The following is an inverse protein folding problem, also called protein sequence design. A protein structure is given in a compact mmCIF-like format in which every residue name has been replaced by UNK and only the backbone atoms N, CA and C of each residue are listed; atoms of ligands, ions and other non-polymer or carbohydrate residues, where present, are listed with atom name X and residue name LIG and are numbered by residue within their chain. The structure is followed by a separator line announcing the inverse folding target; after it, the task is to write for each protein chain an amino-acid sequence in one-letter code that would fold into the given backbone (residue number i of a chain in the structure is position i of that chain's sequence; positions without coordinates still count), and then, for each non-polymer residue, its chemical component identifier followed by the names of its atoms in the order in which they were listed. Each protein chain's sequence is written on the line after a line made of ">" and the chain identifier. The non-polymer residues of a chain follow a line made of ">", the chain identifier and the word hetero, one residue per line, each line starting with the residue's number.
data_IF_808583627234
#
_entry.id   IF_808583627234
#
_cell.length_a   1.000
_cell.length_b   1.000
_cell.length_c   1.000
_cell.angle_alpha   90.00
_cell.angle_beta   90.00
_cell.angle_gamma   90.00
#
_symmetry.space_group_name_H-M   'P 1'
#
loop_
_entity.id
_entity.type
_entity.pdbx_description
1 polymer ?
#
# COMPACT_ATOMS: atom_id res chain seq x y z
N UNK A 1 -72.63 -21.14 71.61
CA UNK A 1 -71.69 -21.09 70.44
C UNK A 1 -71.44 -19.88 70.09
N UNK A 2 -70.01 -19.41 69.64
CA UNK A 2 -69.47 -18.26 69.38
C UNK A 2 -69.07 -18.55 67.76
N UNK A 3 -69.19 -17.39 67.41
CA UNK A 3 -68.88 -17.44 65.24
C UNK A 3 -66.98 -16.86 66.07
N UNK A 4 -66.61 -17.37 65.25
CA UNK A 4 -64.90 -16.99 65.03
C UNK A 4 -65.09 -16.15 63.73
N UNK A 5 -64.76 -14.65 64.02
CA UNK A 5 -64.46 -13.58 63.01
C UNK A 5 -62.67 -13.66 62.16
N UNK A 6 -62.24 -14.34 61.04
CA UNK A 6 -61.16 -14.79 60.78
C UNK A 6 -60.84 -13.43 59.77
N UNK A 7 -59.82 -12.46 60.16
CA UNK A 7 -59.68 -11.05 59.92
C UNK A 7 -58.24 -11.71 58.00
N UNK A 8 -58.59 -11.33 57.49
CA UNK A 8 -57.74 -11.68 55.97
C UNK A 8 -57.10 -10.51 56.34
N UNK A 9 -55.67 -10.75 56.40
CA UNK A 9 -54.32 -9.88 56.04
C UNK A 9 -54.03 -9.62 54.68
N UNK A 10 -53.97 -8.90 53.53
CA UNK A 10 -53.80 -8.54 52.47
C UNK A 10 -52.25 -8.14 52.43
N UNK A 11 -51.63 -8.72 51.49
CA UNK A 11 -49.96 -8.23 51.57
C UNK A 11 -49.95 -7.13 50.91
N UNK A 12 -49.20 -6.15 51.39
CA UNK A 12 -48.65 -4.84 50.86
C UNK A 12 -47.99 -4.71 49.93
N UNK A 13 -48.37 -4.59 48.58
CA UNK A 13 -47.35 -4.21 47.46
C UNK A 13 -46.17 -3.66 47.56
N UNK A 14 -45.36 -3.81 47.45
CA UNK A 14 -43.52 -2.80 47.49
C UNK A 14 -44.16 -2.29 46.44
N UNK A 15 -43.26 -0.91 46.25
CA UNK A 15 -43.24 -0.43 45.35
C UNK A 15 -42.24 -0.22 44.39
N UNK A 16 -42.56 -0.76 42.76
CA UNK A 16 -41.51 -0.68 42.16
C UNK A 16 -40.40 0.08 42.00
N UNK A 17 -39.37 -0.42 42.12
CA UNK A 17 -38.03 0.45 41.53
C UNK A 17 -38.43 0.95 39.94
N UNK A 18 -38.55 2.39 39.99
CA UNK A 18 -38.20 2.73 38.75
C UNK A 18 -36.96 2.56 38.29
N UNK A 19 -36.35 1.69 36.93
CA UNK A 19 -35.72 1.64 36.47
C UNK A 19 -34.77 3.04 36.17
N UNK A 20 -33.99 3.51 36.09
CA UNK A 20 -33.78 5.10 36.11
C UNK A 20 -33.51 4.15 34.49
N UNK A 21 -33.94 5.02 33.84
CA UNK A 21 -33.23 5.00 32.15
C UNK A 21 -32.22 6.03 32.04
N UNK A 22 -31.00 5.35 31.79
CA UNK A 22 -29.84 5.75 31.62
C UNK A 22 -29.62 6.85 30.84
N UNK A 23 -29.64 7.92 30.83
CA UNK A 23 -29.73 8.77 29.70
C UNK A 23 -28.92 8.65 28.20
N UNK A 24 -29.80 8.36 27.47
CA UNK A 24 -29.00 8.24 25.99
C UNK A 24 -28.01 9.04 25.85
N UNK A 25 -26.72 8.93 25.22
CA UNK A 25 -26.15 9.94 25.34
C UNK A 25 -26.33 10.05 24.30
N UNK A 26 -26.54 11.91 23.88
CA UNK A 26 -27.36 12.70 23.25
C UNK A 26 -25.97 12.60 21.74
N UNK A 27 -26.45 12.53 20.74
CA UNK A 27 -25.59 11.99 19.46
C UNK A 27 -24.61 13.53 19.55
N UNK A 28 -23.52 13.53 19.03
CA UNK A 28 -22.04 14.65 18.99
C UNK A 28 -22.83 15.63 18.33
N UNK A 29 -22.72 16.69 18.63
CA UNK A 29 -23.27 17.92 17.49
C UNK A 29 -22.18 18.27 16.74
N UNK A 30 -20.76 18.06 16.91
CA UNK A 30 -19.82 18.09 15.74
C UNK A 30 -18.75 16.93 15.70
N UNK A 31 -18.27 17.24 14.41
CA UNK A 31 -16.80 16.49 14.23
C UNK A 31 -16.12 15.85 15.29
N UNK A 32 -15.46 17.34 16.02
CA UNK A 32 -14.52 17.02 17.04
C UNK A 32 -15.04 16.37 18.12
N UNK A 33 -16.39 16.76 18.51
CA UNK A 33 -16.72 16.22 19.99
C UNK A 33 -16.98 14.55 19.36
N UNK A 34 -17.15 13.88 18.04
CA UNK A 34 -17.69 12.51 17.40
C UNK A 34 -16.40 11.80 17.93
N UNK A 35 -14.92 13.07 17.71
CA UNK A 35 -13.66 12.22 17.51
C UNK A 35 -13.54 12.25 18.84
N UNK A 36 -13.46 13.16 19.60
CA UNK A 36 -13.03 12.86 20.88
C UNK A 36 -13.73 11.80 21.91
N UNK A 37 -14.83 11.38 21.51
CA UNK A 37 -15.39 10.60 22.19
C UNK A 37 -15.42 9.12 21.73
N UNK A 38 -15.13 9.45 20.34
CA UNK A 38 -14.30 7.94 20.25
C UNK A 38 -12.81 7.54 20.13
N UNK A 39 -11.88 8.61 20.77
CA UNK A 39 -10.69 8.24 21.37
C UNK A 39 -10.55 7.95 22.82
N UNK A 40 -11.89 7.82 23.11
CA UNK A 40 -12.08 7.37 24.64
C UNK A 40 -11.73 5.66 24.90
N UNK A 41 -12.88 5.58 23.43
CA UNK A 41 -12.59 3.66 23.59
C UNK A 41 -10.98 3.00 23.03
N UNK A 42 -10.61 2.00 23.65
CA UNK A 42 -9.40 1.11 23.08
C UNK A 42 -9.79 1.30 21.51
N UNK A 43 -10.68 0.56 21.55
CA UNK A 43 -10.95 0.22 19.83
C UNK A 43 -12.30 1.19 19.17
N UNK A 44 -12.01 1.97 18.15
CA UNK A 44 -13.09 2.16 17.54
C UNK A 44 -13.69 1.50 16.23
N UNK A 45 -15.19 1.19 16.30
CA UNK A 45 -15.58 0.50 15.15
C UNK A 45 -16.19 1.53 13.85
N UNK A 46 -15.31 1.19 12.66
CA UNK A 46 -16.14 2.20 11.44
C UNK A 46 -16.71 1.24 10.62
N UNK A 47 -17.85 0.62 10.42
CA UNK A 47 -17.89 -0.69 10.13
C UNK A 47 -17.62 -1.58 10.10
N UNK A 48 -17.00 -2.45 9.31
CA UNK A 48 -15.84 -3.17 9.26
C UNK A 48 -15.02 -2.98 9.77
N UNK A 49 -14.47 -2.55 9.67
CA UNK A 49 -13.12 -1.47 10.08
C UNK A 49 -12.85 -1.63 11.79
N UNK A 50 -11.51 -2.01 12.06
CA UNK A 50 -11.43 -1.65 13.44
C UNK A 50 -10.08 -1.06 13.78
N UNK A 51 -10.29 -0.08 14.67
CA UNK A 51 -9.23 1.00 14.69
C UNK A 51 -8.45 1.01 16.28
N UNK A 52 -7.48 1.20 16.46
CA UNK A 52 -6.32 1.14 17.90
C UNK A 52 -6.48 2.92 18.15
N UNK A 53 -7.58 3.05 18.79
CA UNK A 53 -7.19 4.54 18.90
C UNK A 53 -6.16 5.16 20.10
N UNK A 54 -5.19 4.53 21.08
CA UNK A 54 -4.49 4.52 21.36
C UNK A 54 -3.29 5.13 20.58
N UNK A 55 -2.93 3.69 19.47
CA UNK A 55 -2.36 4.47 17.99
C UNK A 55 -2.45 5.60 17.50
N UNK A 56 -4.17 6.30 17.62
CA UNK A 56 -4.49 7.09 16.64
C UNK A 56 -4.29 8.52 17.42
N UNK A 57 -4.47 8.48 18.96
CA UNK A 57 -4.31 9.44 19.72
C UNK A 57 -3.71 10.12 19.48
N UNK A 58 -2.10 9.86 19.41
CA UNK A 58 -0.93 10.93 19.45
C UNK A 58 -1.01 11.82 18.68
N UNK A 59 -2.04 11.38 17.35
CA UNK A 59 -2.05 12.43 16.12
C UNK A 59 -3.02 13.70 16.32
N UNK A 60 -4.01 13.56 17.67
CA UNK A 60 -4.81 14.94 17.75
C UNK A 60 -4.32 15.25 19.24
N UNK A 61 -3.46 15.20 20.24
CA UNK A 61 -2.84 15.15 20.99
C UNK A 61 -2.88 17.05 21.30
N UNK A 62 -1.64 17.24 20.37
CA UNK A 62 -1.28 19.16 19.89
C UNK A 62 -2.41 19.44 19.49
N UNK A 63 -3.62 19.15 18.94
CA UNK A 63 -4.68 19.96 18.04
C UNK A 63 -5.92 20.09 19.00
N UNK A 64 -6.02 19.64 19.97
CA UNK A 64 -7.16 19.45 21.26
C UNK A 64 -8.10 18.95 20.47
N UNK A 65 -7.86 17.72 19.69
CA UNK A 65 -9.13 16.88 19.29
C UNK A 65 -9.39 17.81 17.87
N UNK A 66 -8.77 18.51 16.89
CA UNK A 66 -9.19 19.31 16.00
C UNK A 66 -9.34 18.07 15.01
N UNK A 67 -10.15 17.93 13.81
CA UNK A 67 -9.73 16.88 12.59
C UNK A 67 -8.58 17.57 11.87
N UNK A 68 -8.22 16.68 11.57
CA UNK A 68 -6.85 17.17 10.37
C UNK A 68 -6.88 16.96 9.19
N UNK A 69 -8.16 15.82 8.54
CA UNK A 69 -8.84 15.73 7.38
C UNK A 69 -9.78 16.01 6.65
N UNK A 70 -10.98 16.44 7.62
CA UNK A 70 -12.56 16.42 7.58
C UNK A 70 -12.86 17.25 8.35
N UNK A 71 -13.76 18.72 7.93
CA UNK A 71 -14.33 19.58 8.71
C UNK A 71 -16.34 19.23 8.24
N UNK A 72 -16.90 20.22 9.06
CA UNK A 72 -18.33 20.19 8.85
C UNK A 72 -19.09 19.96 7.47
N UNK A 73 -18.34 20.46 6.64
CA UNK A 73 -18.65 19.84 4.71
C UNK A 73 -17.69 19.13 4.44
N UNK A 74 -17.24 17.84 5.04
CA UNK A 74 -16.63 16.89 4.52
C UNK A 74 -15.13 16.63 4.40
N UNK A 75 -14.76 15.68 3.35
CA UNK A 75 -13.15 15.47 3.61
C UNK A 75 -13.08 16.60 2.24
N UNK A 76 -11.50 17.17 2.66
CA UNK A 76 -10.49 18.94 2.62
C UNK A 76 -10.00 18.02 1.86
N UNK A 77 -8.77 19.53 1.02
CA UNK A 77 -7.88 19.09 0.29
C UNK A 77 -6.72 18.19 0.67
N UNK A 78 -6.78 18.49 1.89
CA UNK A 78 -5.66 17.08 2.65
C UNK A 78 -5.89 15.84 2.56
N UNK A 79 -7.21 15.75 3.00
CA UNK A 79 -8.31 13.79 3.18
C UNK A 79 -7.43 13.58 1.55
N UNK A 80 -8.18 14.63 0.03
CA UNK A 80 -7.87 14.66 -1.18
C UNK A 80 -6.65 13.96 -1.56
N UNK A 81 -5.33 14.92 -1.14
CA UNK A 81 -3.86 14.34 -1.47
C UNK A 81 -3.92 13.26 -1.14
N UNK A 82 -4.26 12.71 0.59
CA UNK A 82 -3.56 11.32 1.27
C UNK A 82 -4.44 10.19 0.45
N UNK A 83 -5.80 10.38 0.27
CA UNK A 83 -6.45 9.69 -0.63
C UNK A 83 -5.56 8.93 -1.90
N UNK A 84 -5.60 10.08 -2.74
CA UNK A 84 -4.35 9.84 -3.83
C UNK A 84 -3.32 9.39 -3.56
N UNK A 85 -2.44 9.48 -2.67
CA UNK A 85 -1.77 8.62 -2.59
C UNK A 85 -1.73 7.36 -1.60
N UNK A 86 -2.36 7.02 -1.19
CA UNK A 86 -2.58 5.82 -0.64
C UNK A 86 -3.74 4.51 -1.59
N UNK A 87 -4.25 5.28 -2.43
CA UNK A 87 -4.74 4.73 -3.58
C UNK A 87 -3.81 4.21 -4.73
N UNK A 88 -2.51 5.28 -5.23
CA UNK A 88 -1.52 4.90 -5.80
C UNK A 88 -0.32 4.36 -5.04
N UNK A 89 -0.64 3.86 -4.18
CA UNK A 89 0.50 2.96 -3.20
C UNK A 89 1.38 1.87 -3.88
N UNK A 90 0.55 1.13 -4.78
CA UNK A 90 1.41 0.50 -6.05
C UNK A 90 2.37 0.97 -6.38
N UNK A 91 2.70 2.57 -6.73
CA UNK A 91 3.56 2.61 -7.51
C UNK A 91 4.96 2.55 -6.66
N UNK A 92 4.78 2.51 -5.18
CA UNK A 92 5.71 2.04 -4.36
C UNK A 92 5.76 0.50 -4.29
N UNK A 93 4.85 -0.31 -4.86
CA UNK A 93 5.15 -1.70 -4.38
C UNK A 93 4.18 -1.74 -3.30
N UNK A 94 3.55 -1.07 -2.88
CA UNK A 94 2.67 -1.67 -1.75
C UNK A 94 1.42 -1.87 -2.16
N UNK A 95 0.35 -2.47 -1.26
CA UNK A 95 -1.09 -3.06 -1.98
C UNK A 95 -2.08 -1.64 -1.47
N UNK A 96 -2.57 -1.21 -1.93
CA UNK A 96 -3.86 -0.54 -1.60
C UNK A 96 -4.94 -0.87 -0.42
N UNK A 97 -4.78 -2.27 -0.67
CA UNK A 97 -5.76 -2.33 0.35
C UNK A 97 -5.23 -2.62 2.04
N UNK A 98 -3.55 -2.57 2.09
CA UNK A 98 -3.43 -2.43 3.17
C UNK A 98 -4.29 -1.10 3.86
N UNK A 99 -3.94 -0.61 3.21
CA UNK A 99 -4.54 1.34 3.61
C UNK A 99 -5.88 1.38 3.79
N UNK A 100 -6.88 0.36 3.84
CA UNK A 100 -8.49 0.39 3.79
C UNK A 100 -9.10 1.60 2.93
N UNK A 101 -8.84 1.42 1.62
CA UNK A 101 -9.15 2.33 0.66
C UNK A 101 -10.38 1.96 0.19
N UNK A 102 -11.23 0.55 0.46
CA UNK A 102 -12.42 0.30 0.62
C UNK A 102 -13.42 1.01 1.94
N UNK A 103 -12.65 0.95 3.12
CA UNK A 103 -12.98 1.53 4.17
C UNK A 103 -13.41 3.11 4.14
N UNK A 104 -12.61 3.73 3.65
CA UNK A 104 -12.00 5.13 3.21
C UNK A 104 -13.13 5.73 2.59
N UNK A 105 -13.30 4.83 0.94
CA UNK A 105 -14.51 5.48 -0.03
C UNK A 105 -15.46 4.96 0.38
N UNK A 106 -16.02 4.26 1.27
CA UNK A 106 -17.92 3.97 1.99
C UNK A 106 -17.83 5.24 2.78
N UNK A 107 -17.05 5.95 3.48
CA UNK A 107 -17.03 6.64 4.20
C UNK A 107 -16.77 8.02 3.76
N UNK A 108 -16.15 8.27 2.22
CA UNK A 108 -16.19 9.88 1.76
C UNK A 108 -16.80 10.45 1.40
N UNK A 109 -18.01 10.23 1.45
CA UNK A 109 -19.33 10.91 1.40
C UNK A 109 -19.79 11.32 2.64
N UNK A 110 -19.94 11.00 3.94
CA UNK A 110 -20.15 11.44 4.65
C UNK A 110 -20.80 12.75 5.53
N UNK A 111 -21.92 12.65 6.07
CA UNK A 111 -22.96 13.62 6.58
C UNK A 111 -22.84 13.81 8.05
N UNK A 112 -23.05 13.05 8.67
CA UNK A 112 -23.48 12.63 9.89
C UNK A 112 -21.87 13.06 10.84
N UNK A 113 -21.88 13.40 12.34
CA UNK A 113 -20.23 13.74 12.76
C UNK A 113 -19.88 12.43 13.20
N UNK A 114 -20.65 11.67 13.45
CA UNK A 114 -20.22 10.18 13.53
C UNK A 114 -19.55 9.55 12.60
N UNK A 115 -20.21 9.65 11.25
CA UNK A 115 -19.24 9.16 10.16
C UNK A 115 -18.35 9.70 9.70
N UNK A 116 -18.34 10.99 9.60
CA UNK A 116 -16.74 12.19 9.35
C UNK A 116 -16.10 11.60 10.65
N UNK A 117 -16.35 11.22 11.65
CA UNK A 117 -14.98 10.99 12.60
C UNK A 117 -13.95 9.93 12.15
N UNK A 118 -15.60 8.83 11.83
CA UNK A 118 -15.17 7.50 11.19
C UNK A 118 -14.14 7.61 9.82
N UNK A 119 -14.20 8.50 8.88
CA UNK A 119 -13.45 8.87 7.93
C UNK A 119 -11.81 9.88 8.27
N UNK A 120 -12.30 10.48 9.30
CA UNK A 120 -10.90 11.39 9.59
C UNK A 120 -9.88 9.97 10.83
N UNK A 121 -10.50 9.44 11.39
CA UNK A 121 -9.39 8.07 11.26
C UNK A 121 -8.85 7.27 11.01
N UNK A 122 -10.00 6.69 9.93
CA UNK A 122 -9.60 5.74 8.86
C UNK A 122 -8.63 6.30 8.09
N UNK A 123 -8.82 7.72 7.59
CA UNK A 123 -7.31 8.78 6.66
C UNK A 123 -6.16 8.62 8.07
N UNK A 124 -6.57 9.14 9.09
CA UNK A 124 -5.65 9.02 9.73
C UNK A 124 -4.37 7.58 9.97
N UNK A 125 -5.59 6.69 10.21
CA UNK A 125 -5.10 5.28 10.07
C UNK A 125 -3.96 5.07 9.08
N UNK A 126 -4.88 5.73 7.53
CA UNK A 126 -4.03 4.96 6.56
C UNK A 126 -2.95 5.45 6.45
N UNK A 127 -2.65 6.87 6.88
CA UNK A 127 -1.60 7.78 7.02
C UNK A 127 -0.16 7.09 7.50
N UNK A 128 -0.72 6.64 8.86
CA UNK A 128 0.03 5.76 10.10
C UNK A 128 0.48 5.00 9.40
N UNK A 129 -0.14 3.62 8.77
CA UNK A 129 0.18 2.98 8.41
C UNK A 129 1.39 2.97 6.69
N UNK A 130 0.61 4.29 6.01
CA UNK A 130 1.69 3.90 4.75
C UNK A 130 2.88 4.59 4.84
N UNK A 131 3.02 5.94 5.96
CA UNK A 131 3.89 6.59 6.15
C UNK A 131 5.36 5.41 6.72
N UNK A 132 4.73 4.62 7.24
CA UNK A 132 6.05 3.67 8.31
C UNK A 132 6.08 2.66 6.77
N UNK A 133 5.22 2.04 6.37
CA UNK A 133 5.76 0.95 5.56
C UNK A 133 6.41 1.42 4.35
N UNK A 134 6.51 2.79 3.89
CA UNK A 134 7.02 3.29 2.82
C UNK A 134 8.60 3.52 3.05
N UNK A 135 8.66 4.62 4.67
CA UNK A 135 9.85 5.02 4.99
C UNK A 135 10.80 3.47 5.48
N UNK A 136 9.80 2.71 5.95
CA UNK A 136 11.02 1.47 6.86
C UNK A 136 10.52 -0.05 6.04
N UNK A 137 9.80 0.11 5.22
CA UNK A 137 9.39 -0.98 4.99
C UNK A 137 8.33 -1.78 5.51
N UNK A 138 7.69 -2.84 4.77
CA UNK A 138 6.65 -3.85 5.62
C UNK A 138 7.11 -5.05 6.77
N UNK A 139 8.06 -4.92 6.42
CA UNK A 139 9.37 -6.29 7.51
C UNK A 139 10.60 -5.51 7.59
N UNK A 140 10.89 -5.85 8.96
CA UNK A 140 12.34 -5.74 9.27
C UNK A 140 13.15 -6.07 8.71
N UNK A 141 14.27 -5.19 8.47
CA UNK A 141 15.37 -6.01 7.57
C UNK A 141 16.51 -7.63 8.09
N UNK A 142 16.58 -7.54 9.33
CA UNK A 142 16.64 -8.64 10.20
C UNK A 142 16.09 -9.96 10.31
N UNK A 143 14.44 -9.50 10.27
CA UNK A 143 13.73 -10.35 10.25
C UNK A 143 13.59 -11.24 8.43
N UNK A 144 14.09 -10.39 7.69
CA UNK A 144 14.09 -10.25 6.31
C UNK A 144 15.43 -11.48 6.28
N UNK A 145 16.47 -10.87 6.62
CA UNK A 145 18.01 -11.15 6.56
C UNK A 145 18.71 -10.96 8.12
N UNK A 146 18.88 -12.15 8.73
CA UNK A 146 19.54 -11.83 9.77
C UNK A 146 20.66 -11.33 9.78
N UNK A 147 21.39 -11.33 8.54
CA UNK A 147 23.37 -10.73 8.83
C UNK A 147 22.50 -9.67 8.19
N UNK A 148 21.92 -8.43 8.17
CA UNK A 148 21.85 -7.27 7.93
C UNK A 148 22.15 -6.31 8.50
N UNK A 149 22.93 -5.79 8.86
CA UNK A 149 23.35 -4.49 9.44
C UNK A 149 23.14 -3.52 9.56
N UNK A 150 22.53 -2.50 8.18
CA UNK A 150 22.42 -1.34 8.77
C UNK A 150 20.92 -1.07 9.38
N UNK A 151 20.27 -0.34 9.56
CA UNK A 151 19.21 0.00 9.99
C UNK A 151 18.57 1.69 9.28
N UNK A 152 17.89 1.36 9.30
CA UNK A 152 16.60 2.49 8.63
C UNK A 152 16.77 3.73 9.30
N UNK A 153 16.36 4.60 9.04
CA UNK A 153 16.85 6.09 10.14
C UNK A 153 15.26 6.25 10.44
N UNK A 154 15.54 6.43 11.95
CA UNK A 154 14.27 6.58 12.57
C UNK A 154 13.47 7.83 12.02
N UNK A 155 11.98 7.29 12.18
CA UNK A 155 10.75 8.14 11.36
C UNK A 155 9.60 8.36 12.48
N UNK A 156 9.49 9.13 12.88
CA UNK A 156 8.11 9.34 13.57
C UNK A 156 7.00 10.22 12.90
N UNK A 157 5.97 9.12 12.37
CA UNK A 157 4.82 9.79 11.43
C UNK A 157 4.05 10.98 12.41
N UNK A 158 3.79 10.83 13.42
CA UNK A 158 3.18 11.47 14.39
C UNK A 158 3.93 12.84 14.10
N UNK A 159 4.94 13.18 14.42
CA UNK A 159 5.86 14.62 14.24
C UNK A 159 6.17 15.25 12.84
N UNK A 160 6.11 14.07 11.84
CA UNK A 160 6.23 14.50 10.65
C UNK A 160 4.56 14.97 10.36
N UNK A 161 3.83 14.61 10.34
CA UNK A 161 2.07 14.78 10.12
C UNK A 161 2.19 16.51 10.59
N UNK A 162 2.25 16.71 12.10
CA UNK A 162 2.46 17.72 12.94
C UNK A 162 2.74 18.71 11.88
N UNK A 163 4.56 18.66 12.03
CA UNK A 163 5.44 19.56 10.94
C UNK A 163 4.56 19.82 9.67
N UNK A 164 4.18 18.92 8.93
CA UNK A 164 2.93 19.14 7.85
C UNK A 164 2.08 20.68 8.10
N UNK A 165 2.39 21.26 8.09
CA UNK A 165 1.07 22.91 8.40
C UNK A 165 -0.06 22.81 7.41
N UNK A 166 0.68 23.00 6.00
CA UNK A 166 -0.01 23.47 4.91
C UNK A 166 -0.38 22.18 4.25
N UNK A 167 -1.51 22.21 3.27
CA UNK A 167 -1.85 20.85 2.32
C UNK A 167 -0.08 21.08 1.21
N UNK A 168 0.64 21.85 0.85
CA UNK A 168 1.67 22.49 0.29
C UNK A 168 3.10 21.30 1.14
N UNK A 169 2.75 21.33 2.77
CA UNK A 169 3.87 20.46 3.62
C UNK A 169 3.58 19.37 3.24
N UNK A 170 2.67 18.76 3.35
CA UNK A 170 1.97 17.95 3.54
C UNK A 170 2.07 16.95 2.14
N UNK A 171 1.91 17.64 1.01
CA UNK A 171 2.12 17.37 -0.60
C UNK A 171 3.73 16.79 -0.62
N UNK A 172 4.35 17.83 0.11
CA UNK A 172 6.23 17.64 -0.10
C UNK A 172 6.25 16.44 0.88
N UNK A 173 5.76 16.09 1.94
CA UNK A 173 5.91 15.12 3.45
C UNK A 173 5.63 14.03 1.98
N UNK A 174 4.23 13.91 1.44
CA UNK A 174 3.96 12.45 0.67
C UNK A 174 4.76 12.42 -0.50
N UNK A 175 5.62 13.30 -0.73
CA UNK A 175 6.55 13.00 -1.91
C UNK A 175 8.42 12.53 -1.23
N UNK A 176 8.18 12.87 -0.64
CA UNK A 176 9.82 12.71 0.06
C UNK A 176 9.63 11.81 1.02
N UNK A 177 8.25 11.03 1.73
CA UNK A 177 8.35 9.38 2.11
C UNK A 177 9.07 8.34 1.33
N UNK A 178 9.14 7.90 0.36
CA UNK A 178 10.14 7.46 0.07
C UNK A 178 11.39 7.66 -0.42
N UNK A 179 12.27 6.36 -0.42
CA UNK A 179 13.86 6.56 -0.25
C UNK A 179 14.36 7.92 -1.78
N UNK A 180 14.92 8.31 -1.14
CA UNK A 180 16.11 9.38 -2.36
C UNK A 180 16.65 8.99 -3.14
N UNK A 181 16.95 7.45 -3.48
CA UNK A 181 18.26 7.14 -3.61
C UNK A 181 17.75 6.63 -5.21
N UNK A 182 18.28 7.24 -6.52
CA UNK A 182 18.33 7.11 -7.59
C UNK A 182 17.89 5.53 -8.05
N UNK A 183 18.73 4.62 -7.96
CA UNK A 183 17.87 3.38 -7.57
C UNK A 183 16.67 2.75 -7.56
N UNK A 184 15.80 3.18 -6.49
CA UNK A 184 14.55 3.63 -6.15
C UNK A 184 13.53 4.13 -7.03
N UNK A 185 14.07 4.94 -7.64
CA UNK A 185 13.39 5.68 -8.55
C UNK A 185 13.04 4.89 -10.00
N UNK A 186 14.41 3.80 -10.29
CA UNK A 186 14.99 3.46 -11.27
C UNK A 186 13.90 2.01 -10.98
N UNK A 187 13.74 1.15 -9.94
CA UNK A 187 12.96 0.64 -10.06
C UNK A 187 10.99 0.88 -9.85
N UNK A 188 10.71 1.70 -9.20
CA UNK A 188 9.76 2.36 -9.96
C UNK A 188 9.08 2.24 -10.82
N UNK A 189 9.83 3.13 -12.04
CA UNK A 189 9.34 2.64 -12.96
C UNK A 189 9.68 1.45 -14.04
N UNK A 190 10.26 0.63 -13.45
CA UNK A 190 10.44 -0.57 -14.11
C UNK A 190 9.70 -1.28 -13.48
N UNK A 191 8.79 -1.62 -12.36
CA UNK A 191 7.74 -2.25 -11.67
C UNK A 191 6.55 -1.34 -12.23
N UNK A 192 6.13 0.05 -12.92
CA UNK A 192 4.90 0.36 -13.05
C UNK A 192 5.45 -0.02 -14.60
N UNK A 193 6.13 -0.45 -15.40
CA UNK A 193 6.46 -1.08 -16.61
C UNK A 193 5.74 -2.51 -16.27
N UNK A 194 6.51 -3.15 -15.43
CA UNK A 194 5.93 -4.94 -15.61
C UNK A 194 4.44 -5.12 -14.98
N UNK A 195 4.27 -4.17 -14.09
CA UNK A 195 3.05 -4.43 -13.85
C UNK A 195 2.00 -4.35 -15.24
N UNK A 196 2.12 -2.96 -16.16
CA UNK A 196 1.48 -3.06 -16.89
C UNK A 196 1.53 -4.09 -18.05
N UNK A 197 2.90 -4.64 -18.52
CA UNK A 197 2.88 -6.33 -19.00
C UNK A 197 2.11 -7.60 -18.67
N UNK A 198 2.31 -7.48 -17.40
CA UNK A 198 1.30 -8.39 -16.32
C UNK A 198 0.38 -8.40 -16.76
N UNK A 199 -0.53 -7.04 -16.85
CA UNK A 199 -2.17 -6.58 -16.75
C UNK A 199 -2.55 -6.67 -18.30
N UNK A 200 -1.77 -7.00 -19.45
CA UNK A 200 -1.90 -7.39 -20.73
C UNK A 200 -1.76 -8.70 -21.17
N UNK A 201 -1.44 -9.65 -20.21
CA UNK A 201 -1.16 -10.94 -19.88
C UNK A 201 0.06 -11.21 -19.98
N UNK A 202 1.09 -10.60 -20.17
CA UNK A 202 2.68 -10.77 -19.89
C UNK A 202 3.09 -11.48 -21.77
N UNK A 203 4.09 -12.12 -21.40
CA UNK A 203 4.29 -12.54 -22.88
C UNK A 203 4.33 -14.01 -23.08
N UNK A 204 4.20 -14.89 -23.67
CA UNK A 204 3.96 -16.53 -23.54
C UNK A 204 5.49 -16.96 -23.67
N UNK A 205 5.89 -17.79 -22.82
CA UNK A 205 7.20 -18.56 -22.89
C UNK A 205 8.23 -18.90 -24.02
N UNK A 206 9.26 -19.00 -24.00
CA UNK A 206 9.84 -19.65 -25.80
C UNK A 206 9.49 -21.13 -25.09
N UNK A 207 8.99 -21.79 -26.10
CA UNK A 207 9.18 -23.39 -26.23
C UNK A 207 10.71 -23.92 -25.22
N UNK A 208 10.53 -25.18 -24.89
CA UNK A 208 11.68 -26.06 -24.85
C UNK A 208 12.24 -25.72 -26.75
N UNK A 209 13.35 -26.28 -26.43
CA UNK A 209 14.33 -26.26 -27.73
C UNK A 209 15.58 -26.09 -27.55
N UNK A 210 16.56 -26.56 -29.01
CA UNK A 210 17.92 -26.09 -29.00
C UNK A 210 17.88 -24.83 -28.91
N UNK A 211 19.89 -24.74 -28.24
CA UNK A 211 20.32 -23.64 -28.28
C UNK A 211 19.92 -22.68 -29.86
N UNK A 212 19.88 -21.38 -29.33
CA UNK A 212 19.61 -20.24 -30.98
C UNK A 212 21.11 -19.60 -30.63
N UNK A 213 21.62 -19.54 -31.75
CA UNK A 213 23.07 -18.59 -32.08
C UNK A 213 22.73 -17.87 -33.17
N UNK A 214 23.74 -16.80 -33.21
CA UNK A 214 24.04 -16.02 -34.28
C UNK A 214 23.89 -16.72 -35.39
N UNK A 215 23.05 -16.42 -36.62
CA UNK A 215 23.26 -17.28 -38.12
C UNK A 215 22.35 -18.32 -38.04
N UNK A 216 21.60 -19.28 -37.11
CA UNK A 216 20.58 -20.00 -37.10
C UNK A 216 19.46 -19.41 -37.44
N UNK A 217 19.24 -20.26 -38.07
CA UNK A 217 17.34 -20.37 -38.79
C UNK A 217 16.53 -21.56 -38.08
N UNK A 218 15.16 -21.05 -37.16
CA UNK A 218 14.45 -21.75 -36.71
C UNK A 218 13.61 -20.79 -36.64
N UNK A 219 12.15 -21.52 -36.23
CA UNK A 219 10.72 -21.02 -35.60
C UNK A 219 10.97 -19.98 -34.06
N UNK A 220 11.50 -20.33 -33.61
CA UNK A 220 11.81 -20.39 -31.89
C UNK A 220 12.07 -18.59 -32.08
N UNK A 221 12.82 -18.71 -33.32
CA UNK A 221 13.59 -16.90 -33.33
C UNK A 221 12.24 -15.93 -33.70
N UNK A 222 11.33 -16.39 -34.23
CA UNK A 222 9.98 -15.30 -34.19
C UNK A 222 9.74 -15.19 -32.99
N UNK A 223 9.41 -16.17 -31.57
CA UNK A 223 8.99 -15.74 -30.62
C UNK A 223 10.11 -15.10 -29.69
N UNK A 224 11.39 -15.64 -29.89
CA UNK A 224 12.16 -14.82 -29.31
C UNK A 224 12.12 -13.18 -29.31
N UNK A 225 12.06 -12.70 -31.01
CA UNK A 225 11.97 -11.78 -31.40
C UNK A 225 10.81 -10.45 -30.27
N UNK A 226 9.29 -11.54 -30.55
CA UNK A 226 8.34 -10.75 -29.46
C UNK A 226 8.92 -10.87 -28.44
N UNK A 227 9.25 -11.49 -27.58
CA UNK A 227 9.98 -11.55 -26.17
C UNK A 227 10.69 -10.10 -26.18
N UNK A 228 11.49 -10.26 -26.65
CA UNK A 228 12.86 -9.60 -26.64
C UNK A 228 12.11 -7.75 -27.02
N UNK A 229 11.39 -7.48 -27.51
CA UNK A 229 10.33 -6.11 -28.17
C UNK A 229 9.48 -5.79 -27.20
N UNK A 230 8.78 -6.81 -26.21
CA UNK A 230 8.11 -6.57 -24.85
C UNK A 230 8.41 -5.90 -24.01
N UNK A 231 10.04 -6.27 -23.86
CA UNK A 231 11.00 -5.83 -22.44
C UNK A 231 11.25 -5.02 -23.61
N UNK A 232 11.77 -4.13 -24.99
CA UNK A 232 12.58 -3.44 -25.61
C UNK A 232 13.53 -3.71 -25.86
N UNK A 233 14.21 -4.63 -25.38
CA UNK A 233 15.73 -4.65 -25.54
C UNK A 233 16.20 -5.09 -27.03
N UNK A 234 14.66 -5.48 -28.22
CA UNK A 234 14.90 -5.65 -29.62
C UNK A 234 13.45 -4.31 -29.37
N UNK A 235 14.45 -3.00 -30.32
CA UNK A 235 13.44 -1.75 -30.58
C UNK A 235 12.50 -2.10 -32.05
N UNK A 236 10.91 -1.26 -31.91
CA UNK A 236 10.44 -1.33 -32.67
C UNK A 236 10.25 -1.21 -34.34
N UNK A 237 11.85 -0.59 -34.59
CA UNK A 237 12.09 0.09 -35.58
C UNK A 237 13.32 -1.16 -36.23
N UNK A 238 13.42 -1.36 -34.98
CA UNK A 238 14.45 -2.41 -35.86
C UNK A 238 14.00 -3.34 -37.16
N UNK A 239 14.80 -3.39 -38.02
CA UNK A 239 14.66 -4.14 -39.04
C UNK A 239 15.25 -5.70 -39.07
N UNK A 240 14.58 -6.38 -38.21
CA UNK A 240 14.54 -7.52 -37.65
C UNK A 240 13.53 -8.55 -37.85
N UNK A 241 13.50 -9.06 -38.55
CA UNK A 241 12.19 -10.42 -38.84
C UNK A 241 12.36 -11.58 -39.43
N UNK A 242 11.42 -12.34 -39.22
CA UNK A 242 11.59 -13.79 -39.81
C UNK A 242 12.18 -14.76 -38.74
N UNK A 243 12.66 -16.03 -39.35
CA UNK A 243 13.20 -17.16 -38.47
C UNK A 243 14.84 -17.18 -38.40
N UNK A 244 15.11 -16.29 -39.03
CA UNK A 244 16.52 -15.87 -39.45
C UNK A 244 17.54 -15.24 -37.60
N UNK A 245 18.44 -15.70 -36.99
CA UNK A 245 18.88 -15.04 -35.91
C UNK A 245 19.78 -14.53 -36.73
N UNK A 246 19.52 -13.12 -36.80
CA UNK A 246 19.94 -12.06 -37.50
C UNK A 246 20.86 -10.90 -36.31
N UNK A 247 21.90 -9.98 -36.60
CA UNK A 247 22.82 -9.21 -35.88
C UNK A 247 22.01 -8.43 -34.78
N UNK A 248 21.03 -7.25 -35.34
CA UNK A 248 20.24 -6.74 -34.17
C UNK A 248 19.62 -7.23 -33.44
N UNK A 249 18.99 -9.02 -33.50
CA UNK A 249 18.87 -9.94 -32.13
C UNK A 249 19.67 -10.23 -31.85
N UNK A 250 21.24 -10.77 -32.14
CA UNK A 250 21.88 -11.27 -30.98
C UNK A 250 21.88 -9.93 -30.18
N UNK A 251 22.56 -8.70 -30.24
CA UNK A 251 23.28 -8.01 -29.73
C UNK A 251 21.32 -7.25 -28.87
N UNK A 252 20.39 -7.40 -28.97
CA UNK A 252 18.88 -7.60 -27.97
C UNK A 252 19.50 -8.55 -27.04
N UNK A 253 20.09 -9.85 -27.54
CA UNK A 253 19.85 -10.78 -26.40
C UNK A 253 21.31 -10.40 -25.21
N UNK A 254 22.24 -10.44 -26.06
CA UNK A 254 23.49 -9.25 -25.20
C UNK A 254 22.96 -8.55 -24.42
N UNK A 255 22.15 -7.64 -24.88
CA UNK A 255 21.22 -6.81 -23.53
C UNK A 255 20.87 -7.54 -22.91
N UNK A 256 19.93 -7.92 -23.19
CA UNK A 256 19.18 -8.81 -22.04
C UNK A 256 19.95 -9.82 -21.17
N UNK A 257 21.08 -10.60 -21.55
CA UNK A 257 21.57 -11.19 -20.79
C UNK A 257 23.01 -10.75 -19.62
N UNK A 258 23.18 -9.19 -20.20
CA UNK A 258 23.65 -8.10 -19.15
C UNK A 258 23.05 -7.65 -18.60
N UNK A 259 21.82 -6.87 -18.66
CA UNK A 259 20.64 -6.53 -17.80
C UNK A 259 20.28 -7.68 -16.73
N UNK A 260 20.25 -9.36 -17.02
CA UNK A 260 19.53 -10.39 -15.87
C UNK A 260 21.17 -11.05 -15.56
N UNK A 261 22.30 -10.05 -15.67
CA UNK A 261 23.39 -10.71 -14.62
C UNK A 261 24.19 -11.93 -15.18
N UNK A 262 23.65 -12.19 -16.58
CA UNK A 262 24.33 -13.40 -17.17
C UNK A 262 25.61 -13.15 -18.48
N UNK A 263 26.17 -14.05 -18.54
CA UNK A 263 27.19 -13.95 -19.40
C UNK A 263 26.26 -13.05 -20.93
N UNK A 264 27.04 -12.63 -21.68
CA UNK A 264 26.66 -11.42 -22.32
C UNK A 264 27.13 -11.70 -24.05
N UNK A 265 26.71 -13.54 -24.44
CA UNK A 265 27.29 -14.08 -25.74
C UNK A 265 26.46 -13.66 -27.09
N UNK A 266 25.30 -13.13 -26.62
CA UNK A 266 24.22 -13.40 -27.77
C UNK A 266 23.56 -15.11 -27.96
N UNK A 267 24.00 -15.85 -27.27
CA UNK A 267 23.61 -17.53 -27.39
C UNK A 267 21.84 -17.17 -26.24
N UNK A 268 21.15 -18.12 -26.93
CA UNK A 268 19.97 -18.60 -25.81
C UNK A 268 20.17 -19.79 -25.57
N UNK A 269 20.75 -20.38 -24.70
CA UNK A 269 21.23 -21.67 -24.40
C UNK A 269 20.11 -21.78 -22.53
N UNK A 270 20.45 -22.58 -22.09
CA UNK A 270 19.27 -23.41 -21.24
C UNK A 270 19.47 -21.89 -19.72
N UNK A 271 19.81 -21.33 -19.60
CA UNK A 271 19.89 -19.93 -18.69
C UNK A 271 19.68 -18.78 -19.22
N UNK A 272 19.82 -19.14 -20.68
CA UNK A 272 19.04 -17.68 -21.04
C UNK A 272 17.26 -17.91 -21.37
N UNK A 273 17.31 -18.75 -21.84
CA UNK A 273 16.19 -19.03 -21.89
C UNK A 273 15.03 -19.60 -20.59
N UNK A 274 15.47 -19.94 -19.61
CA UNK A 274 14.77 -19.85 -18.24
C UNK A 274 14.70 -18.60 -17.64
N UNK A 275 15.75 -17.35 -17.94
CA UNK A 275 15.48 -15.84 -17.82
C UNK A 275 14.45 -15.36 -18.63
N UNK A 276 14.30 -16.11 -19.92
CA UNK A 276 13.22 -15.44 -20.73
C UNK A 276 11.93 -15.41 -20.39
N UNK A 277 11.99 -17.01 -19.81
CA UNK A 277 10.51 -17.18 -19.63
C UNK A 277 10.27 -17.36 -17.83
N UNK A 278 10.82 -16.28 -17.00
CA UNK A 278 10.23 -15.78 -15.95
C UNK A 278 9.17 -14.52 -16.69
N UNK A 279 7.91 -14.83 -15.63
CA UNK A 279 6.50 -13.91 -16.07
C UNK A 279 7.10 -12.67 -16.01
N UNK A 280 5.92 -11.62 -16.58
CA UNK A 280 5.93 -10.41 -16.31
C UNK A 280 5.57 -10.22 -14.46
N UNK A 281 4.43 -11.16 -14.64
CA UNK A 281 4.05 -10.64 -12.70
C UNK A 281 5.36 -10.96 -11.64
N UNK A 282 5.74 -12.28 -12.00
CA UNK A 282 7.25 -12.81 -11.10
C UNK A 282 8.12 -11.55 -11.45
N UNK A 283 8.15 -10.74 -12.31
CA UNK A 283 9.45 -9.66 -12.55
C UNK A 283 8.52 -8.79 -11.82
N UNK A 284 7.77 -8.32 -11.87
CA UNK A 284 7.09 -7.44 -11.07
C UNK A 284 7.22 -7.76 -9.00
N UNK A 285 7.07 -9.04 -8.94
CA UNK A 285 7.49 -9.25 -7.82
C UNK A 285 8.72 -9.29 -6.98
N UNK A 286 9.55 -9.78 -7.68
CA UNK A 286 11.06 -9.28 -8.13
C UNK A 286 11.78 -7.63 -7.67
N UNK A 287 11.00 -7.12 -8.55
CA UNK A 287 10.95 -5.37 -8.26
C UNK A 287 10.62 -5.10 -6.78
N UNK A 288 9.15 -5.21 -6.17
CA UNK A 288 8.51 -4.91 -5.11
C UNK A 288 9.81 -5.65 -4.01
N UNK A 289 10.42 -6.39 -3.76
CA UNK A 289 11.22 -7.53 -3.23
C UNK A 289 12.86 -6.40 -3.08
N UNK A 290 13.14 -5.85 -4.02
CA UNK A 290 14.29 -4.96 -4.48
C UNK A 290 13.67 -3.72 -3.92
N UNK A 291 12.68 -2.90 -3.94
CA UNK A 291 12.17 -1.64 -3.54
C UNK A 291 12.23 -1.72 -1.85
N UNK A 292 11.53 -2.89 -1.63
CA UNK A 292 11.83 -3.31 0.39
C UNK A 292 13.09 -3.11 0.72
N UNK A 293 14.05 -3.89 0.42
CA UNK A 293 15.51 -3.82 0.76
C UNK A 293 15.89 -2.19 0.50
N UNK A 294 15.73 -1.69 -0.53
CA UNK A 294 16.35 -0.11 -0.61
C UNK A 294 15.84 0.68 0.37
N UNK A 295 14.09 0.42 1.59
CA UNK A 295 13.76 1.20 2.36
C UNK A 295 14.78 0.75 3.41
N UNK A 296 15.27 -0.28 3.75
CA UNK A 296 15.72 -0.86 4.70
C UNK A 296 17.78 0.06 4.91
N UNK A 297 17.63 0.91 3.78
CA UNK A 297 19.02 1.62 3.30
C UNK A 297 18.85 3.46 4.40
N UNK A 298 19.84 3.49 5.10
CA UNK A 298 20.40 5.19 5.45
C UNK A 298 19.21 5.59 4.46
N UNK A 299 19.02 7.05 4.82
CA UNK A 299 18.60 8.02 3.47
C UNK A 299 19.68 8.51 2.74
N UNK A 300 20.76 9.17 3.69
CA UNK A 300 21.92 9.32 2.94
C UNK A 300 23.07 8.66 2.45
N UNK A 301 22.62 7.04 2.68
CA UNK A 301 23.44 6.03 1.75
C UNK A 301 23.73 6.11 0.32
N UNK A 302 24.92 6.47 -0.08
CA UNK A 302 25.51 6.84 -1.71
C UNK A 302 24.87 8.13 -2.29
N UNK A 303 24.74 9.13 -1.23
CA UNK A 303 24.39 10.49 -1.86
C UNK A 303 25.93 11.23 -2.47
#
# INVERSE_FOLDING_TARGET
>A
SPRDTVLSTLPRRRPRSRAGCAPALAAPDSVSDALAAALQAPVVNCGAAQLDAQRLAPYYAAAETMPLWVSASGAGARAQLLRTALQNAGQEGLSPVRYRIADIEAYWSATTPAEQACLELLLTAGFDRYSRDVRRGLTGPHEADPSWQLRPAPFDPVAALQAAGTDGDLARLLETLPPVHSAYARLRTALARYRRLAEQGGWPPLPAGPKLAPGDEHEQVVLLRARLRSEGDLPLFALSFGTRYDAPLATAVENFQHRHGLHADGIVGTRTRAALNVPAAERAAQLRRAMERLRWLPRDFGS
#
